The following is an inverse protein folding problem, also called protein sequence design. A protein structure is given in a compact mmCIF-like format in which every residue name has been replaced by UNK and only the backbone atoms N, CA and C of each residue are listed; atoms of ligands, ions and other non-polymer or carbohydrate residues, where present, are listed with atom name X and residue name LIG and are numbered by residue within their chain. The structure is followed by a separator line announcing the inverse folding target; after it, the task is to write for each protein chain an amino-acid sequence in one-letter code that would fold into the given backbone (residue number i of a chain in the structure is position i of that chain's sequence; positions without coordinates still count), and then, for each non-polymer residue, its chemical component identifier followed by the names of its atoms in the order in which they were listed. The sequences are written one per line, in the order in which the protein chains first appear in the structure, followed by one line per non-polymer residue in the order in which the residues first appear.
data_IF_189274993674
#
_entry.id   IF_189274993674
#
_cell.length_a   1.000
_cell.length_b   1.000
_cell.length_c   1.000
_cell.angle_alpha   90.00
_cell.angle_beta   90.00
_cell.angle_gamma   90.00
#
_symmetry.space_group_name_H-M   'P 1'
#
loop_
_entity.id
_entity.type
_entity.pdbx_description
1 polymer ?
2 polymer ?
3 non-polymer ?
4 non-polymer ?
5 water ?
#
# COMPACT_ATOMS: atom_id res chain seq x y z
N UNK A 1 -27.27 14.60 6.44
CA UNK A 1 -27.33 14.12 7.85
C UNK A 1 -26.07 14.61 8.59
N UNK A 2 -25.29 13.71 9.19
CA UNK A 2 -24.24 14.07 10.19
C UNK A 2 -23.03 14.75 9.52
N UNK A 3 -22.75 14.47 8.24
CA UNK A 3 -21.59 15.07 7.53
C UNK A 3 -21.75 16.58 7.46
N UNK A 4 -22.90 17.06 6.98
CA UNK A 4 -23.25 18.50 6.85
C UNK A 4 -23.27 19.18 8.22
N UNK A 5 -23.63 18.44 9.28
CA UNK A 5 -23.80 18.99 10.65
C UNK A 5 -22.45 19.18 11.34
N UNK A 6 -21.43 18.38 10.99
CA UNK A 6 -20.14 18.34 11.73
C UNK A 6 -18.97 18.87 10.88
N UNK A 7 -19.07 18.82 9.54
CA UNK A 7 -17.95 19.12 8.61
C UNK A 7 -18.33 20.28 7.68
N UNK A 8 -17.37 21.17 7.43
CA UNK A 8 -17.45 22.32 6.51
C UNK A 8 -16.54 22.05 5.30
N UNK A 9 -17.12 21.99 4.10
CA UNK A 9 -16.44 21.72 2.81
C UNK A 9 -15.61 22.95 2.38
N UNK A 10 -14.38 22.71 1.93
CA UNK A 10 -13.51 23.73 1.29
C UNK A 10 -13.11 23.22 -0.10
N UNK A 11 -11.92 23.60 -0.60
CA UNK A 11 -11.54 23.46 -2.03
C UNK A 11 -11.32 21.99 -2.40
N UNK A 12 -11.50 21.66 -3.68
CA UNK A 12 -11.24 20.33 -4.27
C UNK A 12 -9.73 20.07 -4.29
N UNK A 13 -9.30 18.90 -3.81
CA UNK A 13 -7.88 18.47 -3.72
C UNK A 13 -7.58 17.38 -4.76
N UNK A 14 -8.61 16.71 -5.29
CA UNK A 14 -8.46 15.61 -6.27
C UNK A 14 -9.79 15.01 -6.65
N UNK A 15 -9.78 14.16 -7.68
CA UNK A 15 -10.98 13.47 -8.23
C UNK A 15 -10.61 12.00 -8.48
N UNK A 16 -11.58 11.10 -8.29
CA UNK A 16 -11.50 9.68 -8.67
C UNK A 16 -12.72 9.27 -9.46
N UNK A 17 -12.87 7.97 -9.73
CA UNK A 17 -14.07 7.38 -10.36
C UNK A 17 -15.26 7.55 -9.42
N UNK A 18 -16.22 8.40 -9.78
CA UNK A 18 -17.50 8.64 -9.06
C UNK A 18 -17.21 9.26 -7.68
N UNK A 19 -16.06 9.90 -7.51
CA UNK A 19 -15.59 10.45 -6.21
C UNK A 19 -14.86 11.77 -6.41
N UNK A 20 -15.06 12.71 -5.47
CA UNK A 20 -14.28 13.98 -5.36
C UNK A 20 -13.70 14.04 -3.95
N UNK A 21 -12.45 14.50 -3.81
CA UNK A 21 -11.78 14.76 -2.51
C UNK A 21 -11.68 16.28 -2.33
N UNK A 22 -12.29 16.79 -1.25
CA UNK A 22 -12.23 18.22 -0.85
C UNK A 22 -11.57 18.31 0.52
N UNK A 23 -10.82 19.38 0.77
CA UNK A 23 -10.40 19.77 2.14
C UNK A 23 -11.68 20.10 2.91
N UNK A 24 -11.77 19.66 4.17
CA UNK A 24 -12.88 19.98 5.08
C UNK A 24 -12.33 20.29 6.47
N UNK A 25 -13.19 20.80 7.35
CA UNK A 25 -12.85 21.13 8.77
C UNK A 25 -13.97 20.56 9.66
N UNK A 26 -13.62 19.71 10.62
CA UNK A 26 -14.50 19.33 11.76
C UNK A 26 -14.73 20.61 12.58
N UNK A 27 -15.88 21.26 12.36
CA UNK A 27 -16.16 22.67 12.77
C UNK A 27 -15.88 22.84 14.27
N UNK A 28 -16.35 21.90 15.11
CA UNK A 28 -16.26 22.00 16.59
C UNK A 28 -14.84 21.73 17.07
N UNK A 29 -14.04 20.99 16.29
CA UNK A 29 -12.65 20.59 16.62
C UNK A 29 -11.64 21.58 16.06
N UNK A 30 -11.96 22.23 14.93
CA UNK A 30 -11.10 23.21 14.24
C UNK A 30 -9.93 22.53 13.54
N UNK A 31 -10.05 21.24 13.23
CA UNK A 31 -9.01 20.42 12.56
C UNK A 31 -9.44 20.20 11.10
N UNK A 32 -8.50 20.34 10.16
CA UNK A 32 -8.75 20.16 8.70
C UNK A 32 -8.45 18.70 8.33
N UNK A 33 -9.26 18.14 7.43
CA UNK A 33 -9.19 16.75 6.94
C UNK A 33 -9.42 16.73 5.41
N UNK A 34 -9.18 15.59 4.79
CA UNK A 34 -9.57 15.31 3.39
C UNK A 34 -10.87 14.49 3.41
N UNK A 35 -11.96 15.06 2.88
CA UNK A 35 -13.28 14.41 2.73
C UNK A 35 -13.39 13.80 1.33
N UNK A 36 -13.36 12.47 1.23
CA UNK A 36 -13.66 11.76 -0.03
C UNK A 36 -15.18 11.59 -0.14
N UNK A 37 -15.78 12.22 -1.15
CA UNK A 37 -17.25 12.27 -1.40
C UNK A 37 -17.54 11.34 -2.58
N UNK A 38 -18.29 10.26 -2.33
CA UNK A 38 -18.50 9.13 -3.28
C UNK A 38 -19.98 9.09 -3.70
N UNK A 39 -20.25 9.10 -5.00
CA UNK A 39 -21.61 8.92 -5.59
C UNK A 39 -21.93 7.42 -5.60
N UNK A 40 -22.58 6.93 -4.54
CA UNK A 40 -22.87 5.49 -4.29
C UNK A 40 -23.85 4.95 -5.35
N UNK A 41 -24.66 5.80 -5.97
CA UNK A 41 -25.63 5.42 -7.02
C UNK A 41 -24.88 4.83 -8.23
N UNK A 42 -23.67 5.30 -8.50
CA UNK A 42 -22.86 4.95 -9.70
C UNK A 42 -22.09 3.65 -9.49
N UNK A 43 -21.96 3.17 -8.24
CA UNK A 43 -21.07 2.02 -7.88
C UNK A 43 -21.78 0.69 -8.19
N UNK A 44 -21.02 -0.27 -8.73
CA UNK A 44 -21.44 -1.68 -8.91
C UNK A 44 -21.52 -2.38 -7.55
N UNK A 45 -22.15 -3.55 -7.50
CA UNK A 45 -22.22 -4.42 -6.30
C UNK A 45 -20.81 -4.68 -5.77
N UNK A 46 -19.87 -4.99 -6.67
CA UNK A 46 -18.43 -5.22 -6.37
C UNK A 46 -17.83 -3.99 -5.67
N UNK A 47 -18.02 -2.80 -6.26
CA UNK A 47 -17.47 -1.51 -5.76
C UNK A 47 -18.03 -1.22 -4.36
N UNK A 48 -19.32 -1.47 -4.15
CA UNK A 48 -20.02 -1.28 -2.85
C UNK A 48 -19.32 -2.08 -1.75
N UNK A 49 -19.10 -3.39 -1.99
CA UNK A 49 -18.39 -4.30 -1.06
C UNK A 49 -17.02 -3.71 -0.70
N UNK A 50 -16.27 -3.26 -1.70
CA UNK A 50 -14.87 -2.75 -1.55
C UNK A 50 -14.88 -1.45 -0.73
N UNK A 51 -15.89 -0.60 -0.92
CA UNK A 51 -16.09 0.63 -0.12
C UNK A 51 -16.39 0.25 1.34
N UNK A 52 -17.35 -0.65 1.54
CA UNK A 52 -17.79 -1.14 2.87
C UNK A 52 -16.59 -1.70 3.65
N UNK A 53 -15.81 -2.57 3.00
CA UNK A 53 -14.68 -3.30 3.63
C UNK A 53 -13.52 -2.32 3.86
N UNK A 54 -13.34 -1.35 2.96
CA UNK A 54 -12.33 -0.26 3.10
C UNK A 54 -12.68 0.60 4.33
N UNK A 55 -13.95 0.99 4.44
CA UNK A 55 -14.48 1.86 5.54
C UNK A 55 -14.31 1.15 6.89
N UNK A 56 -14.58 -0.16 6.95
CA UNK A 56 -14.48 -0.96 8.19
C UNK A 56 -13.01 -1.16 8.57
N UNK A 57 -12.16 -1.58 7.61
CA UNK A 57 -10.76 -2.02 7.87
C UNK A 57 -9.88 -0.80 8.18
N UNK A 58 -9.97 0.28 7.40
CA UNK A 58 -9.16 1.50 7.62
C UNK A 58 -9.51 2.11 8.99
N UNK A 59 -10.78 2.03 9.39
CA UNK A 59 -11.30 2.65 10.64
C UNK A 59 -10.74 1.93 11.88
N UNK A 60 -10.46 0.63 11.80
CA UNK A 60 -9.96 -0.13 12.98
C UNK A 60 -8.43 0.02 13.09
N UNK A 61 -7.78 0.60 12.08
CA UNK A 61 -6.32 0.90 12.08
C UNK A 61 -6.10 2.33 12.58
N UNK A 62 -5.11 2.51 13.47
CA UNK A 62 -4.64 3.83 13.95
C UNK A 62 -3.11 3.78 14.08
N UNK A 63 -2.40 4.39 13.13
CA UNK A 63 -0.91 4.43 13.07
C UNK A 63 -0.45 5.67 12.31
N UNK A 64 0.63 6.35 12.76
CA UNK A 64 1.12 7.54 12.08
C UNK A 64 1.54 7.34 10.61
N UNK A 65 1.80 6.09 10.19
CA UNK A 65 2.21 5.70 8.81
C UNK A 65 1.07 4.97 8.09
N UNK A 66 -0.16 5.15 8.57
CA UNK A 66 -1.41 4.74 7.85
C UNK A 66 -2.29 5.99 7.74
N UNK A 67 -2.80 6.29 6.53
CA UNK A 67 -3.77 7.39 6.31
C UNK A 67 -5.00 7.09 7.19
N UNK A 68 -5.17 7.83 8.28
CA UNK A 68 -6.22 7.58 9.30
C UNK A 68 -7.59 7.90 8.68
N UNK A 69 -8.50 6.93 8.73
CA UNK A 69 -9.96 7.15 8.46
C UNK A 69 -10.61 7.52 9.80
N UNK A 70 -11.01 8.79 9.93
CA UNK A 70 -11.52 9.39 11.20
C UNK A 70 -13.03 9.17 11.31
N UNK A 71 -13.74 9.01 10.19
CA UNK A 71 -15.22 8.96 10.16
C UNK A 71 -15.70 8.41 8.82
N UNK A 72 -16.86 7.76 8.83
CA UNK A 72 -17.53 7.16 7.65
C UNK A 72 -19.04 7.40 7.75
N UNK A 73 -19.59 8.24 6.87
CA UNK A 73 -21.00 8.72 6.94
C UNK A 73 -21.71 8.34 5.62
N UNK A 74 -22.89 7.70 5.74
CA UNK A 74 -23.78 7.35 4.61
C UNK A 74 -25.03 8.24 4.65
N UNK A 75 -25.20 9.10 3.64
CA UNK A 75 -26.37 10.01 3.48
C UNK A 75 -27.20 9.53 2.29
N UNK A 76 -28.13 10.37 1.82
CA UNK A 76 -28.96 10.12 0.62
C UNK A 76 -28.06 10.09 -0.63
N UNK A 77 -27.64 8.90 -1.06
CA UNK A 77 -26.94 8.66 -2.33
C UNK A 77 -25.52 9.22 -2.38
N UNK A 78 -24.93 9.50 -1.21
CA UNK A 78 -23.52 9.98 -1.08
C UNK A 78 -22.86 9.35 0.15
N UNK A 79 -21.67 8.78 -0.02
CA UNK A 79 -20.81 8.27 1.09
C UNK A 79 -19.63 9.22 1.30
N UNK A 80 -19.35 9.55 2.56
CA UNK A 80 -18.27 10.47 3.00
C UNK A 80 -17.26 9.69 3.86
N UNK A 81 -16.00 9.66 3.40
CA UNK A 81 -14.84 9.14 4.17
C UNK A 81 -13.95 10.33 4.57
N UNK A 82 -13.77 10.54 5.88
CA UNK A 82 -12.94 11.63 6.45
C UNK A 82 -11.55 11.05 6.77
N UNK A 83 -10.54 11.46 6.01
CA UNK A 83 -9.14 10.98 6.11
C UNK A 83 -8.22 12.10 6.60
N UNK A 84 -7.04 11.73 7.11
CA UNK A 84 -5.88 12.64 7.29
C UNK A 84 -5.72 13.49 6.01
N UNK A 85 -5.50 14.80 6.16
CA UNK A 85 -5.10 15.68 5.04
C UNK A 85 -3.64 15.37 4.68
N UNK A 86 -3.42 14.83 3.47
CA UNK A 86 -2.10 14.42 2.92
C UNK A 86 -1.89 15.16 1.61
N UNK A 87 -0.83 15.98 1.50
CA UNK A 87 -0.62 16.96 0.41
C UNK A 87 0.69 16.69 -0.36
N UNK A 88 1.44 15.64 0.01
CA UNK A 88 2.77 15.34 -0.59
C UNK A 88 2.67 14.48 -1.85
N UNK A 89 1.47 14.01 -2.20
CA UNK A 89 1.25 13.12 -3.36
C UNK A 89 1.73 11.71 -3.08
N UNK A 90 1.79 10.86 -4.12
CA UNK A 90 2.14 9.41 -4.00
C UNK A 90 3.65 9.24 -3.95
N UNK A 91 4.12 8.25 -3.19
CA UNK A 91 5.51 7.74 -3.22
C UNK A 91 5.90 7.43 -4.66
N UNK A 92 4.99 6.84 -5.44
CA UNK A 92 5.18 6.51 -6.87
C UNK A 92 5.66 7.76 -7.63
N UNK A 93 4.96 8.87 -7.46
CA UNK A 93 5.24 10.16 -8.16
C UNK A 93 6.62 10.66 -7.72
N UNK A 94 6.94 10.56 -6.43
CA UNK A 94 8.23 11.03 -5.85
C UNK A 94 9.38 10.19 -6.43
N UNK A 95 9.18 8.89 -6.61
CA UNK A 95 10.20 7.96 -7.18
C UNK A 95 10.45 8.35 -8.65
N UNK A 96 9.38 8.60 -9.42
CA UNK A 96 9.47 9.02 -10.85
C UNK A 96 10.28 10.34 -10.94
N UNK A 97 9.98 11.29 -10.05
CA UNK A 97 10.60 12.64 -10.00
C UNK A 97 12.09 12.52 -9.66
N UNK A 98 12.43 11.79 -8.60
CA UNK A 98 13.80 11.68 -8.03
C UNK A 98 14.58 10.55 -8.71
N UNK A 99 13.88 9.68 -9.47
CA UNK A 99 14.43 8.53 -10.23
C UNK A 99 14.71 7.35 -9.28
N UNK A 100 15.41 7.59 -8.17
CA UNK A 100 15.70 6.57 -7.12
C UNK A 100 16.09 7.25 -5.81
N UNK A 101 16.12 6.49 -4.72
CA UNK A 101 16.46 6.94 -3.34
C UNK A 101 17.86 6.44 -2.97
N UNK A 102 18.63 7.25 -2.23
CA UNK A 102 19.85 6.83 -1.49
C UNK A 102 19.47 5.71 -0.53
N UNK A 103 20.44 4.87 -0.13
CA UNK A 103 20.22 3.77 0.86
C UNK A 103 19.62 4.35 2.14
N UNK A 104 20.11 5.51 2.59
CA UNK A 104 19.66 6.22 3.82
C UNK A 104 18.18 6.58 3.70
N UNK A 105 17.75 7.07 2.53
CA UNK A 105 16.35 7.51 2.27
C UNK A 105 15.46 6.28 2.04
N UNK A 106 15.96 5.28 1.31
CA UNK A 106 15.27 4.00 1.03
C UNK A 106 14.98 3.27 2.34
N UNK A 107 15.98 3.16 3.22
CA UNK A 107 15.90 2.52 4.56
C UNK A 107 14.87 3.26 5.42
N UNK A 108 14.94 4.60 5.46
CA UNK A 108 14.00 5.46 6.20
C UNK A 108 12.57 5.23 5.69
N UNK A 109 12.39 5.15 4.37
CA UNK A 109 11.09 4.97 3.69
C UNK A 109 10.50 3.59 4.04
N UNK A 110 11.27 2.52 3.83
CA UNK A 110 10.80 1.11 4.02
C UNK A 110 10.55 0.86 5.51
N UNK A 111 11.33 1.50 6.39
CA UNK A 111 11.14 1.46 7.87
C UNK A 111 9.70 1.85 8.20
N UNK A 112 9.24 2.99 7.68
CA UNK A 112 7.88 3.55 7.92
C UNK A 112 6.81 2.63 7.33
N UNK A 113 7.10 2.04 6.16
CA UNK A 113 6.18 1.10 5.45
C UNK A 113 6.02 -0.16 6.29
N UNK A 114 7.12 -0.68 6.85
CA UNK A 114 7.14 -1.91 7.67
C UNK A 114 6.41 -1.68 9.01
N UNK A 115 6.55 -0.49 9.59
CA UNK A 115 5.83 -0.08 10.83
C UNK A 115 4.32 -0.12 10.55
N UNK A 116 3.90 0.43 9.41
CA UNK A 116 2.49 0.43 8.94
C UNK A 116 2.02 -1.01 8.75
N UNK A 117 2.83 -1.85 8.08
CA UNK A 117 2.50 -3.28 7.80
C UNK A 117 2.45 -4.05 9.13
N UNK A 118 3.41 -3.82 10.02
CA UNK A 118 3.44 -4.48 11.36
C UNK A 118 2.12 -4.19 12.07
N UNK A 119 1.70 -2.92 12.11
CA UNK A 119 0.44 -2.48 12.76
C UNK A 119 -0.75 -3.25 12.15
N UNK A 120 -0.89 -3.24 10.83
CA UNK A 120 -1.94 -3.99 10.09
C UNK A 120 -1.98 -5.44 10.60
N UNK A 121 -0.83 -6.11 10.57
CA UNK A 121 -0.66 -7.55 10.90
C UNK A 121 -1.04 -7.80 12.37
N UNK A 122 -0.61 -6.92 13.29
CA UNK A 122 -0.96 -7.00 14.73
C UNK A 122 -2.47 -6.80 14.94
N UNK A 123 -3.10 -5.97 14.11
CA UNK A 123 -4.55 -5.63 14.20
C UNK A 123 -5.38 -6.69 13.46
N UNK A 124 -4.73 -7.64 12.78
CA UNK A 124 -5.38 -8.77 12.08
C UNK A 124 -5.85 -8.37 10.69
N UNK A 125 -5.05 -7.54 10.00
CA UNK A 125 -5.37 -7.04 8.62
C UNK A 125 -4.20 -7.36 7.70
N UNK A 126 -4.51 -7.93 6.53
CA UNK A 126 -3.58 -8.07 5.37
C UNK A 126 -4.02 -7.06 4.31
N UNK A 127 -3.11 -6.18 3.86
CA UNK A 127 -3.39 -5.10 2.88
C UNK A 127 -3.65 -5.69 1.49
N UNK A 128 -2.76 -6.59 1.04
CA UNK A 128 -2.86 -7.39 -0.21
C UNK A 128 -2.44 -6.59 -1.45
N UNK A 129 -2.21 -5.27 -1.33
CA UNK A 129 -1.98 -4.38 -2.50
C UNK A 129 -0.96 -3.29 -2.16
N UNK A 130 0.14 -3.64 -1.48
CA UNK A 130 1.26 -2.70 -1.21
C UNK A 130 1.95 -2.36 -2.54
N UNK A 131 2.07 -1.06 -2.83
CA UNK A 131 2.80 -0.51 -4.00
C UNK A 131 2.99 0.98 -3.79
N UNK A 132 3.98 1.63 -4.46
CA UNK A 132 4.21 3.07 -4.29
C UNK A 132 2.99 3.96 -4.60
N UNK A 133 2.08 3.46 -5.44
CA UNK A 133 0.81 4.14 -5.82
C UNK A 133 -0.12 4.22 -4.60
N UNK A 134 0.01 3.29 -3.65
CA UNK A 134 -0.87 3.17 -2.45
C UNK A 134 -0.15 3.70 -1.21
N UNK A 135 0.96 4.43 -1.40
CA UNK A 135 1.71 5.11 -0.31
C UNK A 135 1.78 6.61 -0.61
N UNK A 136 1.34 7.44 0.33
CA UNK A 136 1.23 8.91 0.17
C UNK A 136 2.22 9.58 1.13
N UNK A 137 2.82 10.71 0.69
CA UNK A 137 3.71 11.56 1.51
C UNK A 137 2.83 12.60 2.22
N UNK A 138 3.01 12.75 3.54
CA UNK A 138 2.19 13.62 4.43
C UNK A 138 2.17 15.05 3.87
N UNK A 139 3.32 15.55 3.42
CA UNK A 139 3.52 16.91 2.86
C UNK A 139 4.67 16.89 1.85
N UNK A 140 4.99 18.05 1.26
CA UNK A 140 6.05 18.24 0.23
C UNK A 140 7.42 18.29 0.90
N UNK A 141 7.45 18.58 2.21
CA UNK A 141 8.70 18.77 3.02
C UNK A 141 9.51 17.47 3.00
N UNK A 142 10.85 17.58 3.00
CA UNK A 142 11.78 16.41 3.06
C UNK A 142 11.67 15.78 4.45
N UNK A 143 11.65 14.44 4.51
CA UNK A 143 11.47 13.66 5.75
C UNK A 143 10.01 13.59 6.18
N UNK A 144 9.08 13.99 5.31
CA UNK A 144 7.62 13.92 5.53
C UNK A 144 7.21 12.45 5.61
N UNK A 145 6.36 12.10 6.58
CA UNK A 145 5.90 10.73 6.85
C UNK A 145 5.33 10.10 5.57
N UNK A 146 5.68 8.84 5.31
CA UNK A 146 5.03 7.98 4.28
C UNK A 146 3.85 7.28 4.96
N UNK A 147 2.66 7.32 4.34
CA UNK A 147 1.40 6.79 4.92
C UNK A 147 0.78 5.78 3.94
N UNK A 148 0.50 4.57 4.42
CA UNK A 148 -0.19 3.49 3.66
C UNK A 148 -1.66 3.89 3.46
N UNK A 149 -2.19 3.69 2.25
CA UNK A 149 -3.54 4.10 1.83
C UNK A 149 -4.21 3.01 0.98
N UNK A 150 -5.48 3.24 0.63
CA UNK A 150 -6.34 2.40 -0.25
C UNK A 150 -6.37 0.96 0.28
N UNK A 151 -7.26 0.71 1.25
CA UNK A 151 -7.53 -0.62 1.86
C UNK A 151 -8.70 -1.30 1.14
N UNK A 152 -8.97 -0.91 -0.11
CA UNK A 152 -10.06 -1.45 -0.95
C UNK A 152 -9.95 -2.95 -1.18
N UNK A 153 -8.73 -3.51 -1.15
CA UNK A 153 -8.49 -4.96 -1.34
C UNK A 153 -8.04 -5.61 -0.03
N UNK A 154 -8.09 -4.88 1.09
CA UNK A 154 -7.63 -5.36 2.43
C UNK A 154 -8.60 -6.42 2.95
N UNK A 155 -8.08 -7.42 3.68
CA UNK A 155 -8.87 -8.52 4.29
C UNK A 155 -8.57 -8.56 5.79
N UNK A 156 -9.53 -9.07 6.58
CA UNK A 156 -9.34 -9.41 8.01
C UNK A 156 -8.92 -10.88 8.11
N UNK A 157 -7.93 -11.18 8.94
CA UNK A 157 -7.43 -12.56 9.21
C UNK A 157 -7.39 -12.77 10.73
N UNK A 158 -7.62 -14.00 11.19
CA UNK A 158 -7.56 -14.39 12.63
C UNK A 158 -6.19 -15.01 12.91
N UNK A 159 -5.30 -14.25 13.56
CA UNK A 159 -3.92 -14.69 13.90
C UNK A 159 -3.13 -15.04 12.64
N UNK A 160 -2.55 -16.23 12.61
CA UNK A 160 -1.68 -16.73 11.50
C UNK A 160 -2.48 -17.63 10.56
N UNK A 161 -3.82 -17.48 10.57
CA UNK A 161 -4.77 -18.13 9.62
C UNK A 161 -4.28 -17.92 8.19
N UNK A 162 -4.03 -19.00 7.46
CA UNK A 162 -3.79 -19.01 5.98
C UNK A 162 -5.05 -19.57 5.31
N UNK A 163 -5.55 -18.90 4.27
CA UNK A 163 -6.76 -19.31 3.52
C UNK A 163 -6.70 -18.72 2.10
N UNK A 164 -7.48 -19.29 1.17
CA UNK A 164 -7.63 -18.73 -0.20
C UNK A 164 -8.63 -17.57 -0.12
N UNK A 165 -8.11 -16.35 0.00
CA UNK A 165 -8.90 -15.09 0.12
C UNK A 165 -9.19 -14.53 -1.27
N UNK A 166 -8.78 -15.24 -2.34
CA UNK A 166 -9.07 -14.88 -3.73
C UNK A 166 -7.88 -14.23 -4.43
N UNK A 167 -7.92 -14.17 -5.76
CA UNK A 167 -6.88 -13.53 -6.61
C UNK A 167 -7.14 -12.03 -6.66
N UNK A 168 -6.28 -11.25 -6.01
CA UNK A 168 -6.42 -9.78 -5.85
C UNK A 168 -5.04 -9.15 -5.66
N UNK A 169 -4.85 -7.94 -6.17
CA UNK A 169 -3.60 -7.17 -6.04
C UNK A 169 -3.21 -6.53 -7.36
N UNK A 170 -1.94 -6.13 -7.47
CA UNK A 170 -1.35 -5.45 -8.64
C UNK A 170 -0.28 -6.37 -9.23
N UNK A 171 -0.35 -6.68 -10.55
CA UNK A 171 0.47 -7.73 -11.16
C UNK A 171 1.95 -7.75 -10.72
N UNK A 172 2.64 -6.61 -10.80
CA UNK A 172 4.08 -6.48 -10.52
C UNK A 172 4.43 -6.77 -9.08
N UNK A 173 3.46 -6.66 -8.16
CA UNK A 173 3.66 -6.76 -6.68
C UNK A 173 3.04 -8.06 -6.14
N UNK A 174 2.35 -8.84 -6.98
CA UNK A 174 1.68 -10.11 -6.58
C UNK A 174 2.72 -11.10 -6.05
N UNK A 175 2.40 -11.76 -4.93
CA UNK A 175 3.27 -12.77 -4.28
C UNK A 175 3.16 -14.09 -5.05
N UNK A 176 4.25 -14.90 -5.06
CA UNK A 176 4.21 -16.24 -5.65
C UNK A 176 3.01 -17.08 -5.19
N UNK A 177 2.65 -17.02 -3.90
CA UNK A 177 1.58 -17.86 -3.30
C UNK A 177 0.22 -17.47 -3.88
N UNK A 178 -0.01 -16.18 -4.15
CA UNK A 178 -1.28 -15.70 -4.78
C UNK A 178 -1.31 -16.22 -6.22
N UNK A 179 -0.21 -16.07 -6.96
CA UNK A 179 -0.06 -16.58 -8.35
C UNK A 179 -0.24 -18.09 -8.40
N UNK A 180 0.19 -18.81 -7.35
CA UNK A 180 0.12 -20.29 -7.23
C UNK A 180 -1.25 -20.72 -6.68
N UNK A 181 -2.14 -19.76 -6.37
CA UNK A 181 -3.51 -20.00 -5.85
C UNK A 181 -3.43 -20.74 -4.51
N UNK A 182 -2.37 -20.51 -3.73
CA UNK A 182 -2.13 -21.17 -2.42
C UNK A 182 -2.90 -20.44 -1.34
N UNK A 183 -3.26 -21.12 -0.22
CA UNK A 183 -3.75 -20.42 0.97
C UNK A 183 -2.65 -19.44 1.40
N UNK A 184 -3.01 -18.20 1.74
CA UNK A 184 -2.03 -17.13 2.04
C UNK A 184 -2.54 -16.25 3.18
N UNK A 185 -1.70 -15.32 3.60
CA UNK A 185 -1.99 -14.39 4.72
C UNK A 185 -0.98 -13.25 4.74
N UNK A 186 -0.44 -12.98 5.93
CA UNK A 186 0.37 -11.76 6.23
C UNK A 186 1.60 -11.67 5.32
N UNK A 187 2.32 -12.78 5.03
CA UNK A 187 3.54 -12.72 4.21
C UNK A 187 3.43 -12.02 2.84
N UNK A 188 2.24 -11.98 2.23
CA UNK A 188 2.04 -11.38 0.87
C UNK A 188 2.48 -9.91 0.90
N UNK A 189 2.22 -9.22 2.03
CA UNK A 189 2.57 -7.78 2.24
C UNK A 189 4.10 -7.62 2.26
N UNK A 190 4.83 -8.59 2.80
CA UNK A 190 6.31 -8.54 2.94
C UNK A 190 6.97 -8.74 1.59
N UNK A 191 6.39 -9.55 0.70
CA UNK A 191 6.88 -9.73 -0.69
C UNK A 191 6.77 -8.39 -1.43
N UNK A 192 5.60 -7.75 -1.37
CA UNK A 192 5.33 -6.41 -1.95
C UNK A 192 6.38 -5.41 -1.40
N UNK A 193 6.69 -5.49 -0.10
CA UNK A 193 7.74 -4.67 0.57
C UNK A 193 9.09 -4.86 -0.12
N UNK A 194 9.43 -6.11 -0.50
CA UNK A 194 10.64 -6.45 -1.24
C UNK A 194 10.67 -5.77 -2.60
N UNK A 195 9.54 -5.80 -3.33
CA UNK A 195 9.40 -5.19 -4.67
C UNK A 195 9.57 -3.66 -4.53
N UNK A 196 8.91 -3.07 -3.53
CA UNK A 196 8.98 -1.60 -3.24
C UNK A 196 10.44 -1.22 -2.93
N UNK A 197 11.10 -1.97 -2.05
CA UNK A 197 12.48 -1.65 -1.58
C UNK A 197 13.45 -1.70 -2.77
N UNK A 198 13.32 -2.73 -3.63
CA UNK A 198 14.11 -2.89 -4.88
C UNK A 198 13.95 -1.62 -5.73
N UNK A 199 12.70 -1.20 -5.97
CA UNK A 199 12.34 0.01 -6.78
C UNK A 199 12.96 1.26 -6.14
N UNK A 200 12.82 1.41 -4.82
CA UNK A 200 13.37 2.57 -4.05
C UNK A 200 14.85 2.82 -4.44
N UNK A 201 15.65 1.76 -4.50
CA UNK A 201 17.14 1.83 -4.58
C UNK A 201 17.62 2.12 -6.01
N UNK A 202 17.01 1.53 -7.05
CA UNK A 202 17.50 1.65 -8.45
C UNK A 202 16.44 2.24 -9.40
N UNK A 203 15.18 2.38 -8.96
CA UNK A 203 14.13 3.10 -9.71
C UNK A 203 13.49 2.28 -10.81
N UNK A 204 13.68 0.96 -10.82
CA UNK A 204 12.97 0.01 -11.71
C UNK A 204 12.63 -1.26 -10.92
N UNK A 205 11.60 -2.03 -11.32
CA UNK A 205 11.13 -3.17 -10.53
C UNK A 205 11.97 -4.43 -10.76
N UNK A 206 11.99 -5.37 -9.77
CA UNK A 206 12.73 -6.62 -9.92
C UNK A 206 12.07 -7.59 -10.92
N UNK A 207 10.76 -7.43 -11.14
CA UNK A 207 9.96 -8.23 -12.10
C UNK A 207 9.23 -7.27 -13.05
N UNK A 208 9.65 -7.23 -14.31
CA UNK A 208 8.86 -6.60 -15.41
C UNK A 208 9.03 -7.37 -16.71
N UNK A 209 7.95 -7.43 -17.48
CA UNK A 209 7.83 -8.08 -18.80
C UNK A 209 6.45 -7.72 -19.36
N UNK A 210 6.42 -7.15 -20.58
CA UNK A 210 5.16 -6.79 -21.29
C UNK A 210 4.29 -8.04 -21.45
N UNK A 211 4.93 -9.21 -21.56
CA UNK A 211 4.28 -10.55 -21.60
C UNK A 211 3.97 -10.97 -20.15
N UNK A 212 2.70 -10.89 -19.75
CA UNK A 212 2.27 -11.15 -18.34
C UNK A 212 2.55 -12.61 -17.96
N UNK A 213 2.37 -13.54 -18.91
CA UNK A 213 2.71 -14.98 -18.72
C UNK A 213 4.16 -15.10 -18.24
N UNK A 214 5.09 -14.44 -18.94
CA UNK A 214 6.54 -14.37 -18.57
C UNK A 214 6.68 -13.71 -17.19
N UNK A 215 6.02 -12.56 -16.98
CA UNK A 215 6.06 -11.81 -15.69
C UNK A 215 5.72 -12.76 -14.54
N UNK A 216 4.59 -13.47 -14.63
CA UNK A 216 4.06 -14.33 -13.54
C UNK A 216 4.96 -15.56 -13.35
N UNK A 217 5.53 -16.10 -14.44
CA UNK A 217 6.54 -17.19 -14.39
C UNK A 217 7.75 -16.72 -13.57
N UNK A 218 8.26 -15.52 -13.87
CA UNK A 218 9.47 -14.93 -13.20
C UNK A 218 9.22 -14.80 -11.70
N UNK A 219 8.07 -14.24 -11.31
CA UNK A 219 7.67 -14.02 -9.89
C UNK A 219 7.63 -15.38 -9.17
N UNK A 220 6.95 -16.37 -9.75
CA UNK A 220 6.79 -17.73 -9.17
C UNK A 220 8.16 -18.41 -9.04
N UNK A 221 9.10 -18.12 -9.95
CA UNK A 221 10.47 -18.69 -9.97
C UNK A 221 11.40 -17.91 -9.02
N UNK A 222 10.97 -16.73 -8.55
CA UNK A 222 11.83 -15.77 -7.84
C UNK A 222 13.02 -15.36 -8.71
N UNK A 223 12.79 -15.23 -10.02
CA UNK A 223 13.83 -14.97 -11.04
C UNK A 223 14.07 -13.47 -11.15
N UNK A 224 14.66 -12.87 -10.11
CA UNK A 224 15.14 -11.47 -10.06
C UNK A 224 16.65 -11.50 -9.86
N UNK A 225 17.33 -10.39 -10.18
CA UNK A 225 18.79 -10.24 -9.95
C UNK A 225 19.09 -8.76 -9.68
N UNK A 226 20.36 -8.45 -9.45
CA UNK A 226 20.88 -7.10 -9.16
C UNK A 226 21.83 -6.68 -10.29
N UNK A 227 21.30 -6.17 -11.42
CA UNK A 227 22.13 -5.79 -12.57
C UNK A 227 23.27 -4.80 -12.27
N UNK A 228 24.36 -4.89 -13.04
CA UNK A 228 25.55 -4.00 -12.97
C UNK A 228 25.36 -2.84 -13.95
N UNK A 229 25.93 -1.64 -13.70
CA UNK A 229 26.71 -1.37 -12.49
C UNK A 229 25.92 -0.81 -11.29
N UNK A 230 24.63 -0.47 -11.47
CA UNK A 230 23.83 0.28 -10.45
C UNK A 230 23.86 -0.44 -9.10
N UNK A 231 23.78 -1.77 -9.07
CA UNK A 231 23.70 -2.58 -7.83
C UNK A 231 25.09 -2.86 -7.25
N UNK A 232 26.16 -2.66 -8.03
CA UNK A 232 27.56 -3.04 -7.66
C UNK A 232 27.99 -2.35 -6.36
N UNK A 233 27.50 -1.13 -6.09
CA UNK A 233 27.90 -0.28 -4.94
C UNK A 233 26.85 -0.30 -3.83
N UNK A 234 25.73 -1.02 -4.01
CA UNK A 234 24.69 -1.21 -2.95
C UNK A 234 25.25 -2.19 -1.92
N UNK A 235 25.08 -1.89 -0.62
CA UNK A 235 25.63 -2.70 0.51
C UNK A 235 25.05 -4.11 0.47
N UNK A 236 25.78 -5.15 0.93
CA UNK A 236 25.26 -6.50 1.00
C UNK A 236 24.00 -6.63 1.88
N UNK A 237 23.93 -5.86 2.98
CA UNK A 237 22.81 -5.93 3.96
C UNK A 237 21.51 -5.45 3.28
N UNK A 238 21.59 -4.43 2.41
CA UNK A 238 20.45 -3.94 1.60
C UNK A 238 19.91 -5.09 0.73
N UNK A 239 20.80 -5.76 0.00
CA UNK A 239 20.45 -6.90 -0.89
C UNK A 239 19.97 -8.07 -0.05
N UNK A 240 20.55 -8.26 1.15
CA UNK A 240 20.17 -9.33 2.10
C UNK A 240 18.70 -9.16 2.49
N UNK A 241 18.28 -7.93 2.80
CA UNK A 241 16.88 -7.63 3.23
C UNK A 241 15.93 -7.93 2.06
N UNK A 242 16.27 -7.49 0.85
CA UNK A 242 15.47 -7.75 -0.39
C UNK A 242 15.32 -9.27 -0.56
N UNK A 243 16.44 -10.01 -0.50
CA UNK A 243 16.48 -11.49 -0.69
C UNK A 243 15.52 -12.16 0.31
N UNK A 244 15.50 -11.69 1.56
CA UNK A 244 14.70 -12.28 2.66
C UNK A 244 13.23 -11.92 2.49
N UNK A 245 12.95 -10.77 1.85
CA UNK A 245 11.57 -10.33 1.49
C UNK A 245 11.11 -11.08 0.23
N UNK A 246 11.96 -11.16 -0.80
CA UNK A 246 11.64 -11.86 -2.07
C UNK A 246 12.00 -13.34 -1.95
N UNK A 247 11.47 -13.99 -0.89
CA UNK A 247 11.57 -15.45 -0.65
C UNK A 247 10.27 -16.09 -1.12
N UNK A 248 10.35 -17.01 -2.08
CA UNK A 248 9.15 -17.56 -2.81
C UNK A 248 8.32 -18.45 -1.88
N UNK A 249 8.93 -19.04 -0.85
CA UNK A 249 8.19 -19.78 0.22
C UNK A 249 7.79 -18.79 1.30
N UNK A 250 6.49 -18.46 1.45
CA UNK A 250 6.06 -17.45 2.43
C UNK A 250 6.38 -17.81 3.89
N UNK A 251 6.53 -19.10 4.19
CA UNK A 251 6.92 -19.62 5.53
C UNK A 251 8.36 -19.22 5.85
N UNK A 252 9.23 -19.14 4.84
CA UNK A 252 10.68 -18.83 5.01
C UNK A 252 10.92 -17.32 4.87
N UNK A 253 9.91 -16.56 4.47
CA UNK A 253 10.01 -15.10 4.20
C UNK A 253 10.13 -14.35 5.53
N UNK A 254 10.91 -13.27 5.53
CA UNK A 254 11.08 -12.38 6.72
C UNK A 254 9.72 -11.74 7.04
N UNK A 255 9.40 -11.61 8.33
CA UNK A 255 8.18 -10.93 8.84
C UNK A 255 8.47 -9.43 8.97
N UNK A 256 7.43 -8.62 9.14
CA UNK A 256 7.54 -7.14 9.33
C UNK A 256 8.36 -6.85 10.59
N UNK A 257 8.08 -7.57 11.69
CA UNK A 257 8.79 -7.45 12.99
C UNK A 257 10.28 -7.72 12.78
N UNK A 258 10.62 -8.86 12.16
CA UNK A 258 12.00 -9.32 11.88
C UNK A 258 12.72 -8.28 11.00
N UNK A 259 12.03 -7.78 9.96
CA UNK A 259 12.57 -6.82 8.98
C UNK A 259 13.00 -5.52 9.68
N UNK A 260 12.22 -5.07 10.68
CA UNK A 260 12.48 -3.82 11.44
C UNK A 260 13.71 -4.00 12.34
N UNK A 261 14.06 -5.24 12.69
CA UNK A 261 15.24 -5.60 13.52
C UNK A 261 16.46 -5.89 12.64
N UNK A 262 16.28 -5.96 11.31
CA UNK A 262 17.37 -6.22 10.33
C UNK A 262 18.41 -5.11 10.45
N UNK A 263 19.73 -5.43 10.46
CA UNK A 263 20.78 -4.42 10.60
C UNK A 263 20.58 -3.16 9.74
N UNK A 264 20.07 -3.33 8.52
CA UNK A 264 19.89 -2.25 7.51
C UNK A 264 18.77 -1.29 7.91
N UNK A 265 17.87 -1.70 8.82
CA UNK A 265 16.74 -0.87 9.35
C UNK A 265 17.04 -0.45 10.79
N UNK A 266 17.17 -1.41 11.70
CA UNK A 266 17.43 -1.21 13.16
C UNK A 266 16.46 -0.17 13.75
N UNK A 267 15.15 -0.39 13.61
CA UNK A 267 14.08 0.45 14.23
C UNK A 267 13.51 -0.24 15.47
N UNK A 268 13.57 -1.57 15.52
CA UNK A 268 13.12 -2.40 16.67
C UNK A 268 14.29 -3.27 17.16
N UNK B 10 9.69 1.56 -14.84
CA UNK B 10 8.77 2.03 -13.76
C UNK B 10 7.54 2.70 -14.39
N UNK B 11 6.43 1.95 -14.48
CA UNK B 11 5.12 2.44 -15.00
C UNK B 11 4.05 2.23 -13.91
N UNK B 12 3.04 3.11 -13.87
CA UNK B 12 1.90 3.00 -12.92
C UNK B 12 1.16 1.67 -13.20
N UNK B 13 0.79 0.96 -12.13
CA UNK B 13 0.07 -0.34 -12.22
C UNK B 13 -1.23 -0.24 -11.41
N UNK B 14 -2.27 -0.96 -11.87
CA UNK B 14 -3.66 -0.87 -11.38
C UNK B 14 -4.00 -2.11 -10.54
N UNK B 15 -4.90 -1.91 -9.56
CA UNK B 15 -5.36 -2.93 -8.58
C UNK B 15 -6.51 -3.73 -9.20
N UNK B 16 -6.42 -5.05 -9.12
CA UNK B 16 -7.46 -6.02 -9.58
C UNK B 16 -8.04 -6.76 -8.38
N UNK B 17 -9.32 -7.11 -8.44
CA UNK B 17 -10.05 -7.87 -7.38
C UNK B 17 -10.40 -9.27 -7.88
N UNK B 18 -9.86 -9.68 -9.04
CA UNK B 18 -10.06 -11.01 -9.64
C UNK B 18 -8.93 -11.29 -10.64
N UNK B 19 -8.77 -12.56 -11.05
CA UNK B 19 -7.79 -12.95 -12.09
C UNK B 19 -8.32 -12.56 -13.47
N UNK B 20 -7.48 -11.90 -14.27
CA UNK B 20 -7.73 -11.65 -15.71
C UNK B 20 -6.41 -11.84 -16.46
N UNK B 21 -6.42 -12.67 -17.51
CA UNK B 21 -5.22 -13.03 -18.30
C UNK B 21 -4.91 -11.89 -19.29
N UNK B 22 -3.84 -11.12 -19.02
CA UNK B 22 -3.38 -10.00 -19.88
C UNK B 22 -2.22 -10.48 -20.76
X LIG C 1 -11.88 -4.04 16.15
X LIG C 1 -12.21 -2.71 15.80
X LIG C 1 -10.74 -4.13 17.09
X LIG C 1 -9.56 -3.58 16.55
X LIG D 1 15.57 -8.76 -12.90
X LIG D 1 15.43 -8.40 -11.54
X LIG D 1 16.15 -7.67 -13.74
X LIG D 1 16.06 -6.39 -13.13
X LIG E 1 -25.74 9.46 13.28
X LIG E 1 -25.52 8.10 13.71
X LIG E 1 -27.06 9.58 12.73
X LIG E 1 -25.59 10.36 14.39
X LIG E 1 -24.78 9.78 12.26
X LIG F 1 -5.01 -9.35 -12.69
X LIG F 1 -5.99 -10.33 -12.38
X LIG F 1 -3.98 -9.85 -13.62
X LIG F 1 -3.72 -8.95 -14.68
#
# INVERSE_FOLDING_TARGET
TRFTEEYQLFEELGKGAFSVVRRCVKVLAGQEYAAKIINTKKLSARDHQKLEREARICRLLKHPNIVRLHDSISEEGHHYLIFDLVTGGELFEDIVAREYYSEADASHCIQQILEAVLHCHQMGVVHRDLKPENLLLASKLKGAAVKLADFGLAIEVEGEQQAWFGFAGTPGYLSPEVLRKDPYGKPVDLWACGVILYILLVGYPPFWDEDQHRLYKQIKAGAYDFPSPEWDTVTPEAKDLINKMLTINPSKRITAAEALKHPWISHR
KAQKKNRNKLRRQHSYDTFVDL
EDO C1 O1 C2 O2
EDO C1 O1 C2 O2
SO4 S O1 O2 O3 O4
EDO C1 O1 C2 O2
#
